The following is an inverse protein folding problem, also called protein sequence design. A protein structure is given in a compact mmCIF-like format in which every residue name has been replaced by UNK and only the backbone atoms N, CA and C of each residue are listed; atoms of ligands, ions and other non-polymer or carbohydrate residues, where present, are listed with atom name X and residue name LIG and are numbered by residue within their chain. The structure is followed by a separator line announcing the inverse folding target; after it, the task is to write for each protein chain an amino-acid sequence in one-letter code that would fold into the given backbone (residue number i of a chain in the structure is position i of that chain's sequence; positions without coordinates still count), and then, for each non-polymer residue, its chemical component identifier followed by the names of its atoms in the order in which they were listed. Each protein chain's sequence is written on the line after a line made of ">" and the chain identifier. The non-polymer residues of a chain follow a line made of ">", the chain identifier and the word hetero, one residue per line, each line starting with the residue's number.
data_IF_229739062225
#
_entry.id   IF_229739062225
#
_cell.length_a   1.000
_cell.length_b   1.000
_cell.length_c   1.000
_cell.angle_alpha   90.00
_cell.angle_beta   90.00
_cell.angle_gamma   90.00
#
_symmetry.space_group_name_H-M   'P 1'
#
loop_
_entity.id
_entity.type
_entity.pdbx_description
1 polymer ?
#
# COMPACT_ATOMS: atom_id res chain seq x y z
N UNK A 1 15.62 -16.76 31.03
CA UNK A 1 14.07 -15.68 30.67
C UNK A 1 15.26 -14.94 29.78
N UNK A 2 14.40 -14.87 28.84
CA UNK A 2 14.74 -14.21 27.59
C UNK A 2 14.63 -12.35 28.22
N UNK A 3 15.25 -11.45 28.01
CA UNK A 3 14.66 -10.12 27.78
C UNK A 3 14.13 -9.59 26.69
N UNK A 4 12.69 -9.13 27.07
CA UNK A 4 12.01 -8.44 26.15
C UNK A 4 12.27 -7.31 26.04
N UNK A 5 12.78 -6.59 24.40
CA UNK A 5 12.45 -5.38 24.61
C UNK A 5 11.43 -4.77 23.47
N UNK A 6 10.71 -3.31 23.67
CA UNK A 6 9.79 -3.00 23.32
C UNK A 6 10.19 -2.06 22.47
N UNK A 7 9.86 -1.49 21.43
CA UNK A 7 10.28 -0.67 20.58
C UNK A 7 8.99 0.18 19.86
N UNK A 8 8.41 1.30 19.97
CA UNK A 8 7.42 2.11 19.83
C UNK A 8 7.94 3.13 18.30
N UNK A 9 6.81 3.05 17.52
CA UNK A 9 7.20 4.01 16.71
C UNK A 9 6.08 4.98 16.60
N UNK A 10 6.22 6.38 16.56
CA UNK A 10 4.95 6.84 16.39
C UNK A 10 5.03 7.59 14.76
N UNK A 11 3.88 7.98 14.11
CA UNK A 11 3.89 8.44 12.95
C UNK A 11 2.55 9.58 12.63
N UNK A 12 2.24 10.27 11.69
CA UNK A 12 0.91 11.22 11.22
C UNK A 12 -0.14 10.09 10.28
N UNK A 13 -1.08 10.14 10.80
CA UNK A 13 -2.32 8.97 9.95
C UNK A 13 -2.54 10.21 9.25
N UNK A 14 -3.09 9.32 8.19
CA UNK A 14 -3.74 10.18 6.62
C UNK A 14 -4.54 9.25 5.95
N UNK A 15 -5.43 9.62 5.03
CA UNK A 15 -5.90 8.65 4.59
C UNK A 15 -5.72 7.53 3.19
N UNK A 16 -5.62 6.92 3.16
CA UNK A 16 -4.91 6.27 1.71
C UNK A 16 -4.92 6.97 0.59
N UNK A 17 -6.07 7.66 0.23
CA UNK A 17 -6.22 8.57 -1.26
C UNK A 17 -5.07 9.54 -0.52
N UNK A 18 -4.47 10.16 0.38
CA UNK A 18 -4.16 10.93 0.49
C UNK A 18 -2.80 10.94 1.39
N UNK A 19 -1.68 10.07 1.21
CA UNK A 19 -1.15 8.89 2.08
C UNK A 19 0.34 10.24 2.35
N UNK A 20 0.42 10.59 1.28
CA UNK A 20 1.63 11.77 1.34
C UNK A 20 1.65 13.40 2.37
N UNK A 21 0.20 13.51 3.12
CA UNK A 21 -0.08 14.38 4.01
C UNK A 21 0.42 13.73 5.50
N UNK A 22 0.73 12.41 5.07
CA UNK A 22 0.69 11.46 6.66
C UNK A 22 2.62 11.29 6.63
N UNK A 23 2.91 10.41 7.59
CA UNK A 23 3.93 9.33 7.85
C UNK A 23 3.89 8.50 8.74
N UNK A 24 4.05 7.60 8.05
CA UNK A 24 3.71 5.85 8.29
C UNK A 24 4.64 5.53 9.35
N UNK A 25 4.44 5.31 10.51
CA UNK A 25 4.96 4.65 11.36
C UNK A 25 5.31 3.04 11.17
N UNK A 26 4.48 2.50 10.36
CA UNK A 26 4.87 1.08 10.22
C UNK A 26 5.97 1.03 9.33
N UNK A 27 5.93 1.82 8.51
CA UNK A 27 7.14 1.73 6.65
C UNK A 27 8.50 2.13 7.70
N UNK A 28 8.50 3.27 8.59
CA UNK A 28 9.42 4.29 9.19
C UNK A 28 10.10 2.90 10.50
N UNK A 29 9.38 2.67 11.29
CA UNK A 29 9.90 1.03 12.31
C UNK A 29 10.36 0.08 11.18
N UNK A 30 10.00 -0.31 10.15
CA UNK A 30 10.55 -1.51 9.02
C UNK A 30 12.04 -1.36 8.96
N UNK A 31 12.24 0.15 8.08
CA UNK A 31 13.39 0.54 8.05
C UNK A 31 14.66 0.85 9.60
N UNK A 32 13.74 1.33 10.50
CA UNK A 32 14.35 0.95 11.69
C UNK A 32 15.02 -0.32 11.75
N UNK A 33 13.88 -1.41 12.03
CA UNK A 33 14.76 -2.90 11.90
C UNK A 33 15.50 -3.61 11.37
N UNK A 34 15.26 -3.03 9.80
CA UNK A 34 16.13 -3.14 8.80
C UNK A 34 17.50 -3.33 8.64
N UNK A 35 17.88 -1.81 9.91
CA UNK A 35 19.45 -1.17 10.55
C UNK A 35 19.99 -2.10 11.93
N UNK A 36 19.23 -2.87 12.40
CA UNK A 36 19.35 -3.72 13.04
C UNK A 36 20.70 -5.03 13.36
N UNK A 37 21.19 -5.24 13.60
CA UNK A 37 21.87 -5.87 13.52
C UNK A 37 21.90 -7.28 14.30
N UNK A 38 20.59 -8.06 13.70
CA UNK A 38 19.58 -9.46 14.57
C UNK A 38 20.72 -10.43 13.99
N UNK A 39 20.40 -11.24 14.56
CA UNK A 39 20.55 -12.88 14.41
C UNK A 39 19.71 -13.32 13.30
N UNK A 40 20.23 -13.76 12.40
CA UNK A 40 19.76 -14.05 11.48
C UNK A 40 18.75 -15.22 11.47
N UNK A 41 17.66 -14.89 10.81
CA UNK A 41 16.28 -15.91 11.39
C UNK A 41 15.01 -15.38 10.34
N UNK A 42 14.21 -16.65 9.98
CA UNK A 42 13.07 -16.26 9.37
C UNK A 42 12.21 -14.83 9.41
N UNK A 43 12.38 -14.75 10.11
CA UNK A 43 11.19 -13.82 10.66
C UNK A 43 11.65 -12.17 10.54
N UNK A 44 13.35 -12.43 10.44
CA UNK A 44 14.48 -10.85 9.94
C UNK A 44 14.10 -10.98 9.03
N UNK A 45 14.61 -11.81 8.46
CA UNK A 45 14.66 -11.94 6.51
C UNK A 45 13.09 -11.00 5.86
N UNK A 46 11.99 -12.07 6.31
CA UNK A 46 10.69 -11.41 6.14
C UNK A 46 10.59 -9.80 6.31
N UNK A 47 10.92 -9.15 7.12
CA UNK A 47 10.85 -7.93 8.25
C UNK A 47 11.44 -6.85 6.85
N UNK A 48 13.02 -7.99 6.46
CA UNK A 48 13.97 -6.85 5.67
C UNK A 48 13.04 -6.60 4.06
N UNK A 49 12.65 -7.90 3.62
CA UNK A 49 12.08 -8.62 2.19
C UNK A 49 10.64 -7.26 2.21
N UNK A 50 10.15 -7.27 3.43
CA UNK A 50 8.89 -6.49 3.51
C UNK A 50 9.25 -4.66 3.22
N UNK A 51 10.11 -4.38 4.00
CA UNK A 51 10.65 -2.89 4.56
C UNK A 51 11.84 -2.52 2.89
N UNK A 52 11.99 -3.46 1.83
CA UNK A 52 12.20 -3.44 0.41
C UNK A 52 11.62 -3.30 -0.49
N UNK A 53 10.03 -4.03 -0.50
CA UNK A 53 8.78 -3.51 -1.12
C UNK A 53 8.23 -2.56 -0.60
N UNK A 54 8.20 -1.93 -0.15
CA UNK A 54 7.16 -1.02 1.09
C UNK A 54 8.25 -0.11 1.81
N UNK A 55 9.39 0.48 1.10
CA UNK A 55 9.92 1.56 1.58
C UNK A 55 9.32 2.86 2.09
N UNK A 56 9.96 3.35 3.19
CA UNK A 56 9.54 4.64 3.42
C UNK A 56 9.29 5.45 2.75
N UNK A 57 7.72 6.34 2.82
CA UNK A 57 8.11 7.35 1.53
C UNK A 57 7.16 6.93 0.42
N UNK A 58 7.15 5.83 0.01
CA UNK A 58 6.79 5.31 -1.46
C UNK A 58 5.54 5.09 -1.14
N UNK A 59 4.98 6.23 -1.53
CA UNK A 59 3.51 6.12 -1.60
C UNK A 59 2.48 6.45 -2.69
N UNK A 60 3.56 6.30 -3.86
CA UNK A 60 3.08 5.99 -5.28
C UNK A 60 3.21 4.14 -5.66
N UNK A 61 4.08 3.50 -4.65
CA UNK A 61 4.10 2.04 -5.32
C UNK A 61 5.20 1.99 -6.94
N UNK A 62 6.17 2.66 -6.84
CA UNK A 62 7.23 2.85 -7.54
C UNK A 62 7.63 1.84 -7.31
N UNK A 63 8.55 1.00 -6.09
CA UNK A 63 9.25 0.51 -5.89
C UNK A 63 8.74 -1.02 -6.20
N UNK A 64 6.90 -1.23 -5.96
CA UNK A 64 6.37 -2.32 -6.81
C UNK A 64 6.24 -2.19 -7.97
N UNK A 65 6.67 -1.07 -8.97
CA UNK A 65 6.69 -0.87 -10.37
C UNK A 65 5.18 -0.39 -10.85
N UNK A 66 4.37 -0.35 -9.83
CA UNK A 66 2.97 0.17 -10.15
C UNK A 66 2.72 1.45 -9.79
N UNK A 67 3.67 2.54 -10.22
CA UNK A 67 3.29 3.45 -10.24
C UNK A 67 3.10 4.36 -11.54
N UNK A 68 1.72 5.33 -11.10
CA UNK A 68 1.17 5.24 -12.63
C UNK A 68 -0.09 6.73 -12.81
N UNK A 69 -0.60 7.46 -13.16
CA UNK A 69 -0.94 8.65 -13.51
C UNK A 69 -2.12 8.30 -14.32
N UNK A 70 -3.11 9.77 -14.46
CA UNK A 70 -4.00 9.61 -15.23
C UNK A 70 -4.75 10.67 -15.10
N UNK A 71 -5.14 11.67 -16.40
CA UNK A 71 -5.86 13.10 -16.26
C UNK A 71 -7.13 13.24 -15.24
N UNK A 72 -7.84 11.85 -15.30
CA UNK A 72 -8.84 11.64 -14.83
C UNK A 72 -9.00 11.25 -13.39
N UNK A 73 -8.50 10.71 -12.58
CA UNK A 73 -8.21 10.08 -11.75
C UNK A 73 -6.85 10.23 -10.73
N UNK A 74 -6.37 11.01 -11.36
CA UNK A 74 -4.54 11.30 -10.87
C UNK A 74 -3.78 10.21 -10.35
N UNK A 75 -2.68 9.97 -9.64
CA UNK A 75 -2.06 9.17 -9.01
C UNK A 75 -2.75 7.93 -8.55
N UNK A 76 -1.72 6.83 -9.11
CA UNK A 76 -1.91 5.42 -7.62
C UNK A 76 -1.20 5.62 -6.53
N UNK A 77 -2.16 5.87 -5.54
CA UNK A 77 -1.60 5.71 -4.05
C UNK A 77 -1.53 4.37 -3.26
N UNK A 78 -0.30 4.33 -2.76
CA UNK A 78 -0.25 2.76 -1.63
C UNK A 78 0.10 3.16 -0.50
N UNK A 79 -0.70 2.19 0.54
CA UNK A 79 -0.52 2.38 2.65
C UNK A 79 0.16 1.16 2.23
N UNK A 80 1.06 0.60 3.20
CA UNK A 80 1.28 -0.18 4.07
C UNK A 80 0.78 -0.05 5.19
N UNK A 81 -0.36 -0.64 5.48
CA UNK A 81 -1.21 -0.67 7.16
C UNK A 81 -1.23 -1.12 8.00
N UNK A 82 -0.91 -2.67 8.10
CA UNK A 82 -0.58 -3.65 9.28
C UNK A 82 0.27 -4.93 8.75
N UNK A 83 0.79 -5.00 9.81
CA UNK A 83 1.79 -6.23 9.54
C UNK A 83 1.85 -7.16 10.94
N UNK A 84 1.76 -8.41 10.93
CA UNK A 84 1.96 -8.87 11.69
C UNK A 84 3.05 -10.10 11.71
N UNK A 85 4.01 -10.70 12.44
CA UNK A 85 5.19 -11.14 12.16
C UNK A 85 4.63 -12.36 13.66
N UNK A 86 4.86 -13.62 13.90
CA UNK A 86 4.72 -14.50 14.78
C UNK A 86 6.45 -15.93 14.63
N UNK A 87 6.27 -16.25 15.44
CA UNK A 87 7.18 -17.59 15.38
C UNK A 87 7.28 -18.36 13.79
N UNK A 88 5.88 -18.42 13.57
CA UNK A 88 5.64 -19.32 12.28
C UNK A 88 5.32 -18.64 10.72
N UNK A 89 4.64 -17.37 10.89
CA UNK A 89 3.75 -16.78 10.18
C UNK A 89 4.08 -15.06 9.72
N UNK A 90 3.92 -14.77 8.72
CA UNK A 90 3.99 -13.37 8.54
C UNK A 90 2.64 -12.71 7.83
N UNK A 91 1.75 -12.02 8.11
CA UNK A 91 0.42 -11.45 7.41
C UNK A 91 0.68 -9.75 7.37
N UNK A 92 0.35 -9.42 5.86
CA UNK A 92 0.32 -7.74 6.10
C UNK A 92 -0.27 -7.33 5.11
N UNK A 93 -1.31 -6.44 5.02
CA UNK A 93 -1.87 -5.61 4.87
C UNK A 93 -1.72 -3.97 4.34
N UNK A 94 -2.22 -3.70 3.02
CA UNK A 94 -1.61 -2.75 2.14
C UNK A 94 -3.02 -2.33 1.59
N UNK A 95 -3.57 -0.85 1.59
CA UNK A 95 -4.27 -0.07 0.21
C UNK A 95 -3.97 0.35 -0.54
N UNK A 96 -4.11 0.11 -1.61
CA UNK A 96 -4.11 1.00 -2.85
C UNK A 96 -5.11 1.66 -4.04
N UNK A 97 -5.06 2.68 -3.94
CA UNK A 97 -6.08 3.57 -4.73
C UNK A 97 -5.47 3.44 -6.36
N UNK A 98 -6.38 2.84 -7.11
CA UNK A 98 -5.44 2.53 -8.35
C UNK A 98 -6.29 3.22 -9.44
N UNK A 99 -5.72 4.42 -10.38
CA UNK A 99 -6.36 5.09 -11.06
C UNK A 99 -7.17 4.47 -12.33
N UNK A 100 -8.06 5.13 -13.07
CA UNK A 100 -8.92 4.19 -13.88
C UNK A 100 -8.30 4.14 -14.95
N UNK A 101 -7.24 3.93 -15.31
CA UNK A 101 -6.25 3.58 -16.51
C UNK A 101 -5.25 1.86 -16.00
N UNK A 102 -5.33 2.25 -14.71
CA UNK A 102 -5.23 0.73 -13.65
C UNK A 102 -5.68 -0.69 -13.99
N UNK A 103 -5.28 -1.69 -13.83
CA UNK A 103 -6.03 -2.98 -14.13
C UNK A 103 -5.23 -4.56 -13.51
N UNK A 104 -5.90 -5.30 -13.76
CA UNK A 104 -5.23 -6.55 -13.31
C UNK A 104 -4.17 -6.82 -13.41
N UNK A 105 -3.82 -6.41 -14.86
CA UNK A 105 -2.41 -7.07 -15.88
C UNK A 105 -1.31 -5.76 -15.58
N UNK A 106 -1.95 -4.26 -15.52
CA UNK A 106 -0.69 -3.60 -15.39
C UNK A 106 -0.37 -3.72 -13.62
N UNK A 107 -1.39 -3.80 -12.43
CA UNK A 107 -1.60 -3.63 -11.02
C UNK A 107 -1.37 -4.83 -10.74
N UNK A 108 -2.48 -5.97 -10.69
CA UNK A 108 -2.11 -6.48 -10.00
C UNK A 108 -1.30 -7.80 -10.24
N UNK A 109 -0.78 -8.17 -11.13
CA UNK A 109 -0.04 -9.08 -12.20
C UNK A 109 1.25 -8.74 -11.70
N UNK A 110 1.52 -7.17 -11.52
CA UNK A 110 3.10 -6.69 -11.41
C UNK A 110 3.04 -6.77 -9.82
N UNK A 111 2.42 -7.04 -8.91
CA UNK A 111 2.70 -6.38 -7.73
C UNK A 111 2.38 -8.26 -7.31
N UNK A 112 1.89 -8.88 -7.63
CA UNK A 112 1.83 -10.26 -7.29
C UNK A 112 3.40 -10.87 -8.14
N UNK A 113 4.01 -10.38 -9.27
CA UNK A 113 5.13 -11.19 -9.39
C UNK A 113 6.67 -10.66 -8.60
N UNK A 114 6.06 -9.43 -8.31
CA UNK A 114 7.21 -8.49 -7.32
C UNK A 114 7.02 -8.83 -5.64
N UNK A 115 6.34 -9.35 -5.16
CA UNK A 115 6.09 -10.10 -4.11
C UNK A 115 6.41 -11.62 -4.22
N UNK A 116 6.12 -12.49 -5.08
CA UNK A 116 6.81 -13.65 -5.27
C UNK A 116 8.24 -13.51 -5.48
N UNK A 117 9.37 -12.93 -6.54
CA UNK A 117 10.60 -12.35 -5.94
C UNK A 117 11.01 -12.56 -4.56
N UNK A 118 10.05 -11.66 -3.49
CA UNK A 118 10.31 -12.33 -2.54
C UNK A 118 10.10 -13.07 -1.57
N UNK A 119 9.64 -14.23 -1.99
CA UNK A 119 8.63 -15.25 -1.48
C UNK A 119 7.82 -14.73 -0.84
N UNK A 120 6.71 -13.79 -1.23
CA UNK A 120 5.66 -13.54 -0.25
C UNK A 120 4.39 -13.83 -1.21
N UNK A 121 3.50 -13.95 -0.87
CA UNK A 121 2.04 -14.36 -2.11
C UNK A 121 1.32 -13.04 -1.49
N UNK A 122 0.62 -12.81 -2.57
CA UNK A 122 -0.71 -11.82 -2.97
C UNK A 122 -1.62 -12.78 -2.69
N UNK A 123 -2.65 -12.19 -2.18
CA UNK A 123 -3.74 -13.17 -1.69
C UNK A 123 -5.36 -12.61 -2.33
N UNK A 124 -5.04 -10.92 -3.02
CA UNK A 124 -5.90 -10.67 -3.96
C UNK A 124 -6.23 -11.64 -5.14
N UNK A 125 -7.16 -12.04 -5.63
CA UNK A 125 -7.84 -12.36 -7.02
C UNK A 125 -7.68 -11.45 -8.20
N UNK A 126 -8.55 -10.46 -7.96
CA UNK A 126 -8.98 -9.22 -8.59
C UNK A 126 -8.78 -7.92 -8.35
N UNK A 127 -8.85 -7.11 -9.15
CA UNK A 127 -8.89 -5.46 -8.37
C UNK A 127 -10.49 -5.31 -8.51
N UNK A 128 -10.95 -4.65 -7.98
CA UNK A 128 -12.53 -3.85 -7.67
C UNK A 128 -12.01 -2.80 -8.99
N UNK A 129 -13.31 -2.91 -10.55
CA UNK A 129 -13.29 -2.38 -11.15
C UNK A 129 -13.37 -0.80 -10.68
N UNK A 130 -12.93 -0.22 -11.66
CA UNK A 130 -12.91 1.49 -11.44
C UNK A 130 -14.50 1.73 -11.82
N UNK A 131 -14.79 2.69 -10.85
CA UNK A 131 -16.21 3.27 -11.48
C UNK A 131 -16.03 4.68 -11.77
N UNK A 132 -16.55 5.05 -13.28
CA UNK A 132 -16.30 6.02 -13.35
C UNK A 132 -18.02 6.65 -14.05
N UNK A 133 -17.98 8.09 -13.54
CA UNK A 133 -19.22 8.51 -13.61
C UNK A 133 -19.20 9.90 -14.62
N UNK A 134 -19.67 9.37 -15.87
CA UNK A 134 -19.15 10.86 -16.87
C UNK A 134 -19.79 12.43 -16.51
N UNK A 135 -18.95 13.25 -16.48
CA UNK A 135 -18.94 14.76 -16.45
C UNK A 135 -20.61 15.16 -16.68
N UNK A 136 -20.90 14.31 -17.49
CA UNK A 136 -22.24 15.28 -18.10
C UNK A 136 -23.58 14.30 -17.01
N UNK A 137 -23.23 13.54 -15.96
CA UNK A 137 -24.25 12.95 -15.45
C UNK A 137 -24.45 13.64 -14.52
N UNK A 138 -26.31 13.59 -14.34
CA UNK A 138 -26.70 14.20 -13.46
C UNK A 138 -26.29 13.93 -12.09
N UNK A 139 -25.74 13.47 -11.70
CA UNK A 139 -25.07 13.24 -10.20
C UNK A 139 -24.13 14.22 -10.24
N UNK A 140 -23.54 14.97 -11.22
CA UNK A 140 -22.23 16.24 -11.03
C UNK A 140 -22.99 17.40 -11.03
N UNK A 141 -24.40 17.62 -11.25
CA UNK A 141 -24.92 18.88 -11.04
C UNK A 141 -25.00 19.09 -9.65
N UNK A 142 -25.38 18.28 -8.47
CA UNK A 142 -25.63 18.51 -7.40
C UNK A 142 -24.38 18.87 -6.35
N UNK A 143 -24.43 19.95 -5.94
CA UNK A 143 -22.98 20.76 -5.43
C UNK A 143 -22.18 20.14 -4.00
N UNK A 144 -22.92 18.96 -3.94
CA UNK A 144 -22.40 17.91 -2.82
C UNK A 144 -21.40 16.54 -3.43
N UNK A 145 -20.86 16.74 -5.02
CA UNK A 145 -20.28 15.79 -5.55
C UNK A 145 -19.46 16.09 -5.83
N UNK A 146 -19.11 17.48 -6.38
CA UNK A 146 -18.12 17.81 -7.09
C UNK A 146 -16.49 17.77 -6.46
N UNK A 147 -16.40 17.77 -4.97
CA UNK A 147 -15.10 17.36 -4.37
C UNK A 147 -15.09 16.06 -4.43
N UNK A 148 -16.01 14.80 -4.51
CA UNK A 148 -16.29 13.32 -4.62
C UNK A 148 -15.49 12.71 -6.17
N UNK A 149 -15.99 13.50 -6.80
CA UNK A 149 -15.51 13.10 -8.29
C UNK A 149 -14.22 13.27 -8.84
N UNK A 150 -13.21 13.91 -7.79
CA UNK A 150 -11.89 14.61 -8.28
C UNK A 150 -10.81 13.15 -7.70
N UNK A 151 -11.85 12.21 -7.27
CA UNK A 151 -11.26 11.08 -6.23
C UNK A 151 -11.70 9.75 -6.45
N UNK A 152 -12.54 9.60 -7.51
CA UNK A 152 -12.58 8.28 -8.23
C UNK A 152 -11.92 7.40 -8.12
N UNK A 153 -11.11 6.62 -7.04
CA UNK A 153 -10.13 5.42 -7.17
C UNK A 153 -11.01 4.35 -6.68
N UNK A 154 -10.46 2.70 -7.07
CA UNK A 154 -10.71 1.34 -6.95
C UNK A 154 -9.91 1.25 -5.80
N UNK A 155 -11.15 1.25 -4.44
CA UNK A 155 -10.84 0.39 -3.38
C UNK A 155 -10.89 -0.79 -3.38
N UNK A 156 -9.26 -1.46 -2.83
CA UNK A 156 -9.16 -2.65 -3.42
C UNK A 156 -9.34 -3.60 -2.01
N UNK A 157 -9.98 -2.69 -0.81
CA UNK A 157 -10.35 -3.32 0.55
C UNK A 157 -11.51 -4.19 0.55
N UNK A 158 -11.59 -5.07 -0.26
CA UNK A 158 -12.66 -6.36 0.51
C UNK A 158 -12.17 -7.82 0.43
#
# INVERSE_FOLDING_TARGET
>A
EGTVTEITATGIGAHASTPDVGNNALTGLLVFLGKLDFASCPQVDMVRKTASLFPHGDVNGKTLGVAMEDELSGNLTLSFNMLTVDAASMDGEFDGRIPVCGNDENVLEVVRARMAEQGLTLLNKALIPPHHVSADSYFLFSDRYEETIKTLYVDNNT
#
